data_IF_627977324680
#
_entry.id   IF_627977324680
#
_cell.length_a   1.000
_cell.length_b   1.000
_cell.length_c   1.000
_cell.angle_alpha   90.00
_cell.angle_beta   90.00
_cell.angle_gamma   90.00
#
_symmetry.space_group_name_H-M   'P 1'
#
loop_
_entity.id
_entity.type
_entity.pdbx_description
1 polymer ?
#
# COMPACT_ATOMS: atom_id res chain seq x y z
N UNK A 1 51.50 20.68 -8.50
CA UNK A 1 52.85 20.52 -7.91
C UNK A 1 53.52 22.09 -8.36
N UNK A 2 53.13 23.31 -7.11
CA UNK A 2 53.67 23.88 -6.99
C UNK A 2 54.90 23.80 -6.28
N UNK A 3 55.99 23.86 -7.25
CA UNK A 3 57.40 23.37 -6.54
C UNK A 3 58.26 24.69 -5.43
N UNK A 4 58.67 23.83 -4.32
CA UNK A 4 59.23 24.56 -3.72
C UNK A 4 60.39 25.99 -4.14
N UNK A 5 59.77 27.13 -3.78
CA UNK A 5 60.24 28.09 -3.98
C UNK A 5 61.96 27.70 -3.87
N UNK A 6 62.75 27.30 -4.58
CA UNK A 6 63.79 26.87 -4.05
C UNK A 6 64.68 28.19 -3.89
N UNK A 7 64.30 29.42 -4.01
CA UNK A 7 65.09 31.28 -3.96
C UNK A 7 65.54 31.10 -2.24
N UNK A 8 65.03 30.14 -1.63
CA UNK A 8 65.42 30.47 0.08
C UNK A 8 66.30 29.47 0.51
N UNK A 9 66.62 28.36 -0.28
CA UNK A 9 67.69 27.34 -0.05
C UNK A 9 69.42 27.24 0.04
N UNK A 10 70.26 28.12 0.46
CA UNK A 10 71.08 27.89 0.01
C UNK A 10 72.44 26.98 1.19
N UNK A 11 73.39 25.97 0.92
CA UNK A 11 73.99 24.80 1.39
C UNK A 11 73.29 23.52 2.06
N UNK A 12 71.72 23.24 1.55
CA UNK A 12 71.65 22.34 1.97
C UNK A 12 70.02 22.27 3.16
N UNK A 13 69.72 23.70 3.38
CA UNK A 13 69.21 24.58 4.56
C UNK A 13 68.22 25.11 4.21
N UNK A 14 67.06 25.21 4.07
CA UNK A 14 65.72 25.97 3.77
C UNK A 14 65.65 26.93 4.46
N UNK A 15 66.15 28.35 4.49
CA UNK A 15 65.92 29.17 5.71
C UNK A 15 64.46 29.84 5.46
N UNK A 16 63.62 30.22 6.97
CA UNK A 16 62.25 30.53 7.11
C UNK A 16 61.00 29.33 7.17
N UNK A 17 60.11 30.06 7.58
CA UNK A 17 58.88 29.12 7.59
C UNK A 17 57.67 29.58 6.80
N UNK A 18 56.88 28.35 6.42
CA UNK A 18 55.86 27.75 5.48
C UNK A 18 54.26 28.53 6.61
N UNK A 19 54.19 28.55 7.87
CA UNK A 19 53.28 29.33 8.45
C UNK A 19 53.75 29.61 9.89
N UNK A 20 53.11 30.09 10.72
CA UNK A 20 54.21 30.97 11.73
C UNK A 20 54.15 30.23 12.97
N UNK A 21 55.57 29.35 12.69
CA UNK A 21 56.16 28.67 13.84
C UNK A 21 56.23 27.20 13.66
N UNK A 22 56.12 27.12 12.08
CA UNK A 22 56.90 25.94 11.48
C UNK A 22 57.91 26.35 10.41
N UNK A 23 59.06 25.53 10.74
CA UNK A 23 60.04 25.58 9.51
C UNK A 23 60.09 24.78 8.87
N UNK A 24 61.03 25.03 7.21
CA UNK A 24 61.00 24.01 6.63
C UNK A 24 61.44 22.74 7.51
N UNK A 25 62.16 22.59 8.24
CA UNK A 25 63.06 21.40 8.61
C UNK A 25 61.78 20.82 9.68
N UNK A 26 60.43 21.49 9.83
CA UNK A 26 59.85 20.72 10.88
C UNK A 26 58.78 20.04 9.70
N UNK A 27 58.43 20.14 8.33
CA UNK A 27 57.78 19.83 7.28
C UNK A 27 58.68 18.39 7.31
N UNK A 28 58.07 17.58 6.84
CA UNK A 28 58.19 16.15 6.82
C UNK A 28 59.28 15.67 7.39
N UNK A 29 59.36 16.02 8.62
CA UNK A 29 60.37 15.13 9.42
C UNK A 29 60.01 14.34 10.45
N UNK A 30 58.57 13.42 10.09
CA UNK A 30 58.13 12.09 10.60
C UNK A 30 57.16 12.54 12.17
N UNK A 31 57.62 13.78 12.58
CA UNK A 31 56.30 13.66 13.68
C UNK A 31 55.46 14.78 12.96
N UNK A 32 54.58 14.77 14.04
CA UNK A 32 53.15 15.65 13.56
C UNK A 32 53.28 16.87 14.11
N UNK A 33 53.30 18.07 13.20
CA UNK A 33 53.54 19.88 14.01
C UNK A 33 52.06 20.31 13.25
N UNK A 34 51.40 20.46 14.37
CA UNK A 34 49.94 21.06 14.23
C UNK A 34 50.23 22.24 13.75
N UNK A 35 51.19 22.91 13.93
CA UNK A 35 51.28 24.15 13.56
C UNK A 35 51.81 24.28 12.04
N UNK A 36 52.33 23.03 11.57
CA UNK A 36 52.71 22.92 10.17
C UNK A 36 51.86 22.16 9.37
N UNK A 37 50.25 22.14 10.26
CA UNK A 37 49.07 21.70 9.15
C UNK A 37 48.34 22.37 8.97
N UNK A 38 49.19 23.77 7.84
CA UNK A 38 48.42 24.74 6.76
C UNK A 38 48.92 24.53 4.96
N UNK A 39 48.25 24.50 4.60
CA UNK A 39 48.08 24.81 2.87
C UNK A 39 48.99 24.88 2.79
N UNK A 40 49.48 26.18 3.28
CA UNK A 40 51.31 26.88 2.56
C UNK A 40 52.20 26.37 3.20
N UNK A 41 51.92 24.55 3.84
CA UNK A 41 53.01 23.69 4.18
C UNK A 41 52.96 22.58 4.27
N UNK A 42 51.87 22.41 2.94
CA UNK A 42 51.71 21.43 2.27
C UNK A 42 51.20 20.11 3.30
N UNK A 43 50.42 20.66 4.52
CA UNK A 43 50.21 19.70 5.86
C UNK A 43 50.84 18.76 6.59
N UNK A 44 52.27 19.27 6.37
CA UNK A 44 53.34 18.53 7.02
C UNK A 44 53.70 17.93 6.47
N UNK A 45 53.92 17.60 4.67
CA UNK A 45 54.87 17.41 4.64
C UNK A 45 54.18 15.47 4.48
N UNK A 46 52.87 15.02 5.41
CA UNK A 46 52.16 13.69 5.37
C UNK A 46 52.83 12.79 6.80
N UNK A 47 53.29 14.10 7.33
CA UNK A 47 53.15 13.52 9.05
C UNK A 47 52.27 13.67 9.73
N UNK A 48 51.42 14.11 9.54
CA UNK A 48 50.13 14.20 10.09
C UNK A 48 49.16 13.58 10.00
N UNK A 49 48.29 12.78 10.96
CA UNK A 49 47.30 11.94 10.58
C UNK A 49 46.27 12.90 9.90
N UNK A 50 45.68 12.45 9.05
CA UNK A 50 44.33 13.43 8.30
C UNK A 50 43.50 13.54 8.83
N UNK A 51 42.94 12.88 9.43
CA UNK A 51 41.45 13.06 10.48
C UNK A 51 41.79 12.59 11.92
N UNK A 52 42.50 11.21 12.07
CA UNK A 52 42.54 10.33 12.98
C UNK A 52 43.46 9.70 13.22
N UNK A 53 44.33 9.43 14.33
CA UNK A 53 45.24 8.61 14.67
C UNK A 53 45.29 7.19 13.82
N UNK A 54 46.58 7.13 13.00
CA UNK A 54 46.54 5.59 12.12
C UNK A 54 45.30 6.12 10.85
N UNK A 55 44.75 6.74 10.65
CA UNK A 55 44.17 6.70 9.42
C UNK A 55 44.85 7.38 8.03
N UNK A 56 45.16 7.04 6.99
CA UNK A 56 45.87 7.00 6.09
C UNK A 56 45.31 7.31 4.66
N UNK A 57 45.54 8.58 4.05
CA UNK A 57 44.36 9.08 3.23
C UNK A 57 44.61 7.91 1.89
N UNK A 58 45.39 6.92 1.87
CA UNK A 58 44.80 6.15 1.04
C UNK A 58 44.01 4.78 1.28
N UNK A 59 43.61 4.69 3.01
CA UNK A 59 42.35 4.03 3.52
C UNK A 59 41.20 5.11 3.02
N UNK A 60 41.37 6.43 3.44
CA UNK A 60 40.03 6.85 2.99
C UNK A 60 39.15 6.67 1.82
N UNK A 61 37.88 6.24 1.84
CA UNK A 61 37.13 6.09 0.29
C UNK A 61 37.87 5.35 0.11
N UNK A 62 38.43 4.79 0.07
CA UNK A 62 39.06 3.09 -0.92
C UNK A 62 38.16 2.23 -1.20
N UNK A 63 36.83 2.27 -0.79
CA UNK A 63 35.56 1.00 -0.72
C UNK A 63 35.53 -0.27 0.38
N UNK A 64 36.17 0.19 1.45
CA UNK A 64 36.83 -0.48 2.53
C UNK A 64 36.83 -0.24 3.55
N UNK A 65 35.41 -0.12 4.93
CA UNK A 65 35.23 0.36 6.04
C UNK A 65 36.70 0.18 6.77
N UNK A 66 37.27 1.14 7.15
CA UNK A 66 38.15 0.93 7.99
C UNK A 66 37.59 2.19 9.60
N UNK A 67 37.81 0.95 10.69
CA UNK A 67 37.52 1.57 12.13
C UNK A 67 38.24 2.97 12.33
N UNK A 68 39.76 2.59 12.25
CA UNK A 68 40.61 3.94 12.33
C UNK A 68 40.34 5.01 11.92
N UNK A 69 39.68 4.90 10.61
CA UNK A 69 38.62 6.14 9.88
C UNK A 69 37.22 6.65 9.97
N UNK A 70 36.68 5.74 10.81
CA UNK A 70 35.08 5.84 10.76
C UNK A 70 34.92 7.01 11.89
N UNK A 71 35.36 8.51 12.05
CA UNK A 71 35.47 9.32 12.93
C UNK A 71 34.88 10.16 11.70
N UNK A 72 33.55 11.16 12.28
CA UNK A 72 32.95 12.66 11.85
C UNK A 72 34.03 13.09 11.11
N UNK A 73 35.48 13.07 11.69
CA UNK A 73 36.40 14.37 11.23
C UNK A 73 36.98 14.03 9.89
N UNK A 74 37.03 12.66 9.94
CA UNK A 74 37.24 11.68 8.10
C UNK A 74 36.04 11.23 7.64
N UNK A 75 35.26 12.11 7.70
CA UNK A 75 33.56 11.92 7.30
C UNK A 75 32.99 10.27 7.14
N UNK A 76 33.27 9.65 8.11
CA UNK A 76 33.27 8.03 8.05
C UNK A 76 33.49 7.46 7.27
N UNK A 77 35.02 7.38 6.80
CA UNK A 77 35.80 6.77 6.01
C UNK A 77 35.19 7.20 4.74
N UNK A 78 35.41 8.50 4.81
CA UNK A 78 34.13 8.91 3.35
C UNK A 78 32.85 8.36 3.15
N UNK A 79 32.33 7.56 3.82
CA UNK A 79 31.14 7.07 3.43
C UNK A 79 31.11 5.61 3.37
N UNK A 80 32.40 5.33 3.47
CA UNK A 80 32.71 3.74 3.39
C UNK A 80 32.50 3.00 4.36
N UNK A 81 32.35 3.77 5.58
CA UNK A 81 31.20 2.81 6.76
C UNK A 81 30.65 3.24 6.92
N UNK A 82 29.40 2.83 7.85
CA UNK A 82 28.16 2.57 8.04
C UNK A 82 28.35 4.23 9.14
N UNK A 83 27.60 5.27 8.84
CA UNK A 83 27.55 5.98 9.64
C UNK A 83 27.18 4.98 10.70
N UNK A 84 27.99 5.71 12.27
CA UNK A 84 27.16 4.99 13.57
C UNK A 84 26.11 5.45 14.47
N UNK A 85 25.00 5.92 13.56
CA UNK A 85 23.55 5.52 13.78
C UNK A 85 22.95 4.32 13.18
N UNK A 86 23.03 3.74 14.18
CA UNK A 86 23.12 1.80 13.56
C UNK A 86 21.53 1.56 13.19
N UNK A 87 21.41 1.24 11.83
CA UNK A 87 19.76 0.57 11.48
C UNK A 87 18.73 0.05 12.41
N UNK A 88 19.21 -0.19 14.05
CA UNK A 88 18.14 -0.94 14.88
C UNK A 88 17.60 0.08 15.67
N UNK A 89 17.89 1.09 15.30
CA UNK A 89 16.64 2.15 16.11
C UNK A 89 15.93 2.25 15.35
N UNK A 90 15.53 1.94 13.30
CA UNK A 90 14.47 2.25 12.65
C UNK A 90 13.97 0.62 12.84
N UNK A 91 14.33 -0.35 13.50
CA UNK A 91 14.10 -1.89 13.47
C UNK A 91 13.33 -1.71 14.60
N UNK A 92 13.63 -1.25 15.59
CA UNK A 92 12.84 -1.24 16.89
C UNK A 92 11.77 -0.71 16.33
N UNK A 93 11.67 0.34 15.82
CA UNK A 93 10.54 1.23 15.79
C UNK A 93 9.42 0.75 14.75
N UNK A 94 9.78 0.18 13.99
CA UNK A 94 9.16 -1.24 12.46
C UNK A 94 8.64 -1.84 13.60
N UNK A 95 9.23 -2.88 14.28
CA UNK A 95 8.92 -3.71 14.74
C UNK A 95 7.50 -3.24 15.67
N UNK A 96 7.81 -2.59 16.40
CA UNK A 96 6.52 -1.49 17.64
C UNK A 96 5.48 -1.60 16.39
N UNK A 97 5.77 -0.66 15.92
CA UNK A 97 4.27 -0.41 14.70
C UNK A 97 3.88 -1.08 14.36
N UNK A 98 5.04 -2.80 13.37
CA UNK A 98 3.80 -3.61 12.94
C UNK A 98 2.93 -4.25 14.16
N UNK A 99 3.64 -4.75 15.56
CA UNK A 99 2.77 -5.60 16.56
C UNK A 99 2.01 -4.89 16.89
N UNK A 100 2.12 -3.19 17.28
CA UNK A 100 0.90 -2.16 17.48
C UNK A 100 -0.92 -2.21 16.21
N UNK A 101 -0.06 -2.36 15.10
CA UNK A 101 -1.36 -2.82 13.94
C UNK A 101 -1.71 -4.35 13.84
N UNK A 102 -0.77 -5.19 14.11
CA UNK A 102 -1.11 -6.78 14.23
C UNK A 102 -2.02 -6.45 15.62
N UNK A 103 -1.71 -5.97 16.83
CA UNK A 103 -2.60 -6.16 18.13
C UNK A 103 -4.00 -5.69 17.72
N UNK A 104 -4.11 -4.21 17.05
CA UNK A 104 -5.78 -3.56 16.87
C UNK A 104 -6.67 -4.47 15.68
N UNK A 105 -5.78 -4.74 14.80
CA UNK A 105 -6.78 -5.87 14.08
C UNK A 105 -7.00 -7.59 14.62
N UNK A 106 -6.61 -7.82 15.56
CA UNK A 106 -6.98 -8.92 16.36
C UNK A 106 -7.99 -8.27 17.61
N UNK A 107 -7.76 -7.44 18.34
CA UNK A 107 -8.75 -6.83 18.88
C UNK A 107 -9.88 -6.26 18.34
N UNK A 108 -9.82 -5.94 16.89
CA UNK A 108 -10.78 -5.45 16.62
C UNK A 108 -11.85 -6.77 15.88
N UNK A 109 -11.36 -7.63 15.58
CA UNK A 109 -11.94 -9.05 14.43
C UNK A 109 -12.55 -9.86 16.14
N UNK A 110 -11.84 -9.28 17.24
CA UNK A 110 -12.70 -10.19 18.56
C UNK A 110 -13.93 -8.80 18.51
N UNK A 111 -13.28 -7.87 18.67
CA UNK A 111 -14.36 -7.34 18.76
C UNK A 111 -15.79 -7.40 18.53
N UNK A 112 -15.52 -7.17 16.38
CA UNK A 112 -16.19 -7.95 16.18
C UNK A 112 -17.46 -9.16 16.08
N UNK A 113 -16.32 -10.64 16.33
CA UNK A 113 -16.85 -11.75 17.04
C UNK A 113 -17.96 -11.10 18.28
N UNK A 114 -17.54 -10.81 19.39
CA UNK A 114 -18.14 -10.54 20.26
C UNK A 114 -19.51 -9.86 20.09
N UNK A 115 -19.57 -8.92 19.05
CA UNK A 115 -20.70 -7.98 19.04
C UNK A 115 -21.39 -9.16 18.36
N UNK A 116 -21.01 -9.47 17.11
CA UNK A 116 -21.86 -10.43 16.27
C UNK A 116 -22.43 -11.61 17.21
N UNK A 117 -21.86 -11.97 18.18
CA UNK A 117 -22.06 -13.00 19.12
C UNK A 117 -23.23 -12.84 19.92
N UNK A 118 -23.29 -11.65 20.75
CA UNK A 118 -23.89 -10.51 21.22
C UNK A 118 -25.13 -10.45 21.24
N UNK A 119 -25.01 -9.77 19.25
CA UNK A 119 -26.32 -9.86 18.49
C UNK A 119 -27.06 -10.89 17.98
N UNK A 120 -26.04 -12.09 17.60
CA UNK A 120 -26.69 -13.67 17.73
C UNK A 120 -27.54 -13.74 18.66
N UNK A 121 -27.21 -13.12 19.74
CA UNK A 121 -27.67 -13.66 21.46
C UNK A 121 -28.95 -12.85 21.97
N UNK A 122 -28.67 -11.60 21.00
CA UNK A 122 -30.42 -10.96 21.12
C UNK A 122 -31.46 -10.96 19.85
N UNK A 123 -30.67 -11.65 18.59
CA UNK A 123 -30.85 -12.74 17.79
C UNK A 123 -31.81 -14.42 17.67
N UNK A 124 -31.56 -15.03 19.13
CA UNK A 124 -31.59 -16.55 19.21
C UNK A 124 -33.37 -16.65 19.20
N UNK A 125 -34.12 -15.71 19.28
CA UNK A 125 -35.68 -15.71 19.92
C UNK A 125 -36.12 -15.41 18.08
N UNK A 126 -35.13 -14.49 17.69
CA UNK A 126 -35.65 -14.16 15.93
C UNK A 126 -35.66 -14.87 14.95
N UNK A 127 -34.04 -15.43 15.29
CA UNK A 127 -33.67 -16.09 14.21
C UNK A 127 -33.74 -17.60 14.21
N UNK A 128 -34.34 -18.18 15.15
CA UNK A 128 -35.18 -19.64 14.88
C UNK A 128 -36.21 -19.46 14.39
N UNK A 129 -36.97 -18.36 14.41
CA UNK A 129 -38.27 -18.03 13.14
C UNK A 129 -38.24 -17.99 12.26
N UNK A 130 -36.94 -17.59 12.03
CA UNK A 130 -36.15 -16.68 10.28
C UNK A 130 -35.08 -17.68 9.40
N UNK A 131 -34.71 -18.55 10.38
CA UNK A 131 -33.65 -19.59 9.76
C UNK A 131 -34.29 -21.41 9.35
N UNK A 132 -34.68 -20.99 8.90
CA UNK A 132 -34.72 -22.42 7.84
C UNK A 132 -34.72 -22.54 6.54
N UNK A 133 -32.84 -22.53 6.24
CA UNK A 133 -32.45 -22.19 4.87
C UNK A 133 -31.53 -23.63 4.68
N UNK A 134 -32.85 -24.57 4.22
CA UNK A 134 -32.66 -25.20 3.15
C UNK A 134 -33.70 -25.15 2.36
N UNK A 135 -34.41 -24.07 2.37
CA UNK A 135 -35.41 -23.66 1.50
C UNK A 135 -35.03 -22.23 0.62
N UNK A 136 -34.54 -21.71 0.16
CA UNK A 136 -34.70 -20.60 -0.68
C UNK A 136 -35.74 -21.05 -1.36
N UNK A 137 -37.27 -20.44 -1.51
CA UNK A 137 -38.28 -21.19 -1.66
C UNK A 137 -38.24 -21.13 -3.79
N UNK A 138 -37.31 -21.90 -4.37
CA UNK A 138 -37.48 -22.21 -5.84
C UNK A 138 -38.90 -21.51 -5.60
N UNK A 139 -38.79 -20.15 -6.73
CA UNK A 139 -39.83 -18.92 -6.86
C UNK A 139 -40.92 -19.88 -7.38
N UNK A 140 -41.95 -19.93 -6.48
CA UNK A 140 -43.06 -20.68 -6.64
C UNK A 140 -43.93 -20.12 -7.77
N UNK A 141 -44.61 -21.15 -8.36
CA UNK A 141 -45.94 -20.64 -8.77
C UNK A 141 -46.91 -19.44 -8.00
N UNK A 142 -47.20 -20.14 -6.69
CA UNK A 142 -47.80 -19.86 -5.28
C UNK A 142 -47.25 -17.98 -5.10
N UNK A 143 -45.70 -18.22 -5.39
CA UNK A 143 -45.38 -17.02 -5.00
C UNK A 143 -45.56 -15.69 -5.98
N UNK A 144 -45.76 -15.91 -7.21
CA UNK A 144 -45.60 -15.40 -8.36
C UNK A 144 -47.03 -15.03 -8.80
N UNK A 145 -48.53 -15.74 -8.43
CA UNK A 145 -49.50 -15.32 -8.27
C UNK A 145 -49.81 -14.24 -7.03
N UNK A 146 -49.11 -14.44 -5.92
CA UNK A 146 -49.65 -13.47 -4.91
C UNK A 146 -49.12 -12.40 -5.31
N UNK A 147 -47.79 -12.31 -5.95
CA UNK A 147 -47.07 -10.47 -6.30
C UNK A 147 -47.77 -9.96 -7.94
N UNK A 148 -47.74 -11.03 -8.59
CA UNK A 148 -48.66 -10.56 -9.78
C UNK A 148 -49.91 -11.25 -10.49
N UNK A 149 -50.92 -11.03 -9.94
CA UNK A 149 -52.34 -11.92 -10.06
C UNK A 149 -52.94 -12.14 -11.29
N UNK A 150 -53.33 -12.82 -12.02
CA UNK A 150 -53.77 -13.21 -13.21
C UNK A 150 -55.00 -12.29 -13.19
N UNK A 151 -55.22 -11.67 -14.74
CA UNK A 151 -56.49 -10.84 -15.26
C UNK A 151 -56.62 -11.53 -16.36
N UNK A 152 -58.08 -11.47 -16.93
CA UNK A 152 -58.62 -11.44 -18.36
C UNK A 152 -57.80 -10.11 -19.14
N UNK A 153 -57.25 -10.42 -20.83
CA UNK A 153 -56.74 -9.28 -21.02
C UNK A 153 -58.14 -8.52 -22.02
N UNK A 154 -58.40 -7.27 -21.79
CA UNK A 154 -59.77 -6.35 -22.14
C UNK A 154 -59.21 -5.58 -22.98
N UNK A 155 -59.76 -5.21 -24.55
CA UNK A 155 -59.21 -4.72 -25.20
C UNK A 155 -59.65 -3.26 -25.24
N UNK A 156 -60.73 -2.52 -23.93
CA UNK A 156 -61.36 -1.58 -23.69
C UNK A 156 -59.89 -0.88 -23.11
N UNK A 157 -58.93 -1.73 -22.27
CA UNK A 157 -57.75 -1.33 -21.17
C UNK A 157 -56.45 -0.96 -22.09
N UNK A 158 -55.96 0.21 -22.04
CA UNK A 158 -54.83 0.73 -22.61
C UNK A 158 -53.70 0.32 -21.80
N UNK A 159 -53.06 -1.03 -22.28
CA UNK A 159 -52.00 -1.58 -22.16
C UNK A 159 -50.53 -1.25 -22.75
N UNK A 160 -49.52 -1.41 -22.41
CA UNK A 160 -48.05 -1.04 -23.24
C UNK A 160 -48.02 -1.64 -24.17
N UNK A 161 -48.17 -2.78 -24.42
CA UNK A 161 -48.20 -3.59 -25.93
C UNK A 161 -49.45 -4.57 -26.03
N UNK A 162 -49.63 -4.84 -26.86
CA UNK A 162 -50.62 -5.94 -27.78
C UNK A 162 -50.15 -7.62 -27.94
N UNK A 163 -49.17 -7.78 -28.06
CA UNK A 163 -48.18 -8.27 -27.85
C UNK A 163 -47.59 -9.34 -26.79
N UNK A 164 -47.64 -10.76 -26.52
CA UNK A 164 -46.71 -11.38 -25.73
C UNK A 164 -45.28 -11.36 -26.35
N UNK A 165 -43.82 -11.18 -25.64
CA UNK A 165 -42.95 -10.91 -25.99
C UNK A 165 -41.81 -12.42 -26.27
N UNK A 166 -42.90 -13.78 -25.68
CA UNK A 166 -41.72 -14.49 -24.72
C UNK A 166 -42.26 -15.00 -26.30
N UNK A 167 -43.75 -15.72 -26.55
CA UNK A 167 -44.26 -16.67 -27.75
C UNK A 167 -44.52 -15.66 -28.89
N UNK A 168 -44.49 -14.85 -28.84
CA UNK A 168 -44.97 -13.97 -30.45
C UNK A 168 -46.22 -13.80 -30.72
N UNK A 169 -47.34 -14.30 -29.91
CA UNK A 169 -48.86 -14.49 -30.22
C UNK A 169 -48.98 -12.77 -29.51
N UNK A 170 -50.41 -12.61 -30.53
CA UNK A 170 -51.35 -11.46 -29.58
C UNK A 170 -52.28 -11.84 -28.21
N UNK A 171 -52.61 -11.05 -27.44
CA UNK A 171 -53.46 -11.46 -26.68
C UNK A 171 -54.75 -10.89 -26.96
N UNK A 172 -55.96 -11.87 -27.05
CA UNK A 172 -57.07 -12.14 -27.19
C UNK A 172 -58.53 -11.49 -25.87
N UNK A 173 -59.26 -11.06 -26.28
CA UNK A 173 -60.00 -11.00 -24.95
C UNK A 173 -60.47 -12.43 -24.06
N UNK A 174 -59.88 -13.61 -24.30
CA UNK A 174 -60.08 -14.89 -23.55
C UNK A 174 -59.17 -15.17 -22.96
N UNK A 175 -57.89 -14.74 -23.32
CA UNK A 175 -55.95 -15.22 -22.73
C UNK A 175 -56.14 -14.13 -21.04
N UNK A 176 -55.27 -14.99 -20.49
CA UNK A 176 -54.86 -14.75 -19.07
C UNK A 176 -53.69 -14.06 -19.27
N UNK A 177 -53.66 -12.98 -18.90
CA UNK A 177 -52.14 -12.39 -18.44
C UNK A 177 -51.62 -11.78 -17.33
N UNK A 178 -50.39 -11.88 -17.49
CA UNK A 178 -49.74 -10.97 -16.03
C UNK A 178 -49.17 -9.30 -16.57
N UNK A 179 -49.31 -8.52 -15.50
CA UNK A 179 -48.58 -7.26 -15.44
C UNK A 179 -47.78 -7.07 -14.50
N UNK A 180 -46.44 -6.75 -15.28
CA UNK A 180 -45.17 -6.52 -14.13
C UNK A 180 -45.38 -5.41 -13.45
N UNK A 181 -44.36 -5.15 -12.42
CA UNK A 181 -44.32 -3.58 -11.37
C UNK A 181 -43.94 -2.96 -12.88
N UNK A 182 -42.73 -3.25 -13.82
CA UNK A 182 -42.58 -2.23 -14.93
C UNK A 182 -43.18 -2.12 -16.17
N UNK A 183 -44.77 -2.35 -15.92
CA UNK A 183 -45.87 -2.37 -16.66
C UNK A 183 -46.15 -2.87 -17.71
N UNK A 184 -45.15 -3.99 -18.41
CA UNK A 184 -45.01 -4.57 -19.40
C UNK A 184 -46.18 -5.89 -19.08
N UNK A 185 -46.83 -6.43 -20.22
CA UNK A 185 -47.76 -7.56 -19.50
C UNK A 185 -47.09 -9.13 -20.68
N UNK A 186 -47.79 -10.04 -20.06
CA UNK A 186 -46.97 -11.34 -20.75
C UNK A 186 -48.61 -12.12 -20.19
N UNK A 187 -48.47 -13.69 -21.15
CA UNK A 187 -49.41 -14.66 -21.11
C UNK A 187 -49.04 -14.65 -19.66
N UNK A 188 -50.18 -15.70 -18.54
CA UNK A 188 -49.93 -16.10 -17.52
C UNK A 188 -49.12 -17.08 -17.61
N UNK A 189 -48.83 -18.28 -18.28
CA UNK A 189 -47.97 -19.46 -18.56
C UNK A 189 -46.62 -18.69 -19.29
N UNK A 190 -46.54 -17.83 -19.75
CA UNK A 190 -45.32 -18.11 -20.46
C UNK A 190 -44.31 -16.91 -19.51
N UNK A 191 -44.88 -15.95 -18.61
CA UNK A 191 -44.08 -15.33 -17.64
C UNK A 191 -43.83 -16.37 -16.67
N UNK A 192 -44.76 -16.93 -15.92
CA UNK A 192 -44.67 -18.15 -14.89
C UNK A 192 -43.67 -18.91 -15.51
N UNK A 193 -43.70 -19.91 -16.32
CA UNK A 193 -42.29 -20.77 -16.87
C UNK A 193 -41.02 -20.10 -17.09
N UNK A 194 -41.13 -18.46 -17.54
CA UNK A 194 -39.79 -18.08 -17.34
C UNK A 194 -39.18 -17.51 -16.40
N UNK A 195 -39.59 -16.74 -15.58
CA UNK A 195 -39.51 -16.99 -14.00
C UNK A 195 -38.99 -18.25 -13.09
N UNK A 196 -39.86 -19.37 -13.43
CA UNK A 196 -39.50 -20.66 -12.75
C UNK A 196 -38.19 -21.08 -13.65
N UNK A 197 -38.01 -20.98 -14.38
CA UNK A 197 -36.63 -21.13 -15.57
C UNK A 197 -34.95 -20.33 -14.94
N UNK A 198 -36.19 -18.98 -14.73
CA UNK A 198 -35.09 -17.88 -13.91
C UNK A 198 -34.54 -17.44 -12.65
N UNK A 199 -34.94 -18.60 -12.34
CA UNK A 199 -35.81 -18.65 -10.56
C UNK A 199 -34.70 -17.69 -9.87
N UNK A 200 -32.96 -17.84 -10.15
CA UNK A 200 -32.13 -17.37 -9.61
C UNK A 200 -32.07 -15.96 -9.71
N UNK A 201 -32.56 -15.28 -10.96
CA UNK A 201 -32.65 -13.93 -11.34
C UNK A 201 -33.48 -13.75 -12.41
N UNK A 202 -34.92 -13.66 -11.70
CA UNK A 202 -36.17 -13.31 -12.57
C UNK A 202 -36.43 -12.17 -13.22
N UNK A 203 -35.61 -11.33 -14.13
CA UNK A 203 -35.62 -10.24 -14.44
C UNK A 203 -37.10 -10.35 -16.07
N UNK A 204 -37.30 -8.86 -15.94
CA UNK A 204 -38.43 -8.61 -17.16
C UNK A 204 -37.95 -9.07 -18.77
N UNK A 205 -38.44 -10.22 -19.17
CA UNK A 205 -37.83 -9.88 -20.60
C UNK A 205 -37.74 -8.86 -21.58
N UNK A 206 -38.43 -7.92 -21.70
CA UNK A 206 -38.78 -6.75 -22.26
C UNK A 206 -37.32 -5.66 -21.50
N UNK A 207 -37.68 -5.25 -20.49
CA UNK A 207 -36.94 -4.04 -19.86
C UNK A 207 -35.55 -4.58 -19.45
N UNK A 208 -35.13 -5.89 -18.92
CA UNK A 208 -34.56 -6.61 -18.09
C UNK A 208 -34.23 -5.97 -16.46
N UNK A 209 -35.38 -5.35 -15.93
CA UNK A 209 -35.38 -4.25 -14.95
C UNK A 209 -35.87 -5.56 -13.92
N UNK A 210 -35.56 -5.81 -12.96
CA UNK A 210 -35.87 -6.46 -11.76
C UNK A 210 -37.62 -5.93 -11.23
N UNK A 211 -38.20 -7.34 -11.93
CA UNK A 211 -39.51 -7.07 -11.46
C UNK A 211 -40.04 -7.26 -9.91
N UNK A 212 -39.36 -7.47 -9.17
CA UNK A 212 -39.36 -8.03 -7.69
C UNK A 212 -38.96 -6.79 -7.03
#
# INVERSE_FOLDING_TARGET
MKRRDLSSCEGGKCLGECSPGCTWSDVNNTNCQTQCFTKSCDYDGIDCPQCSPGCKLAMMGDGVCQDLCNVKACNYDQGDCPSSGSTWEIGVLMAFGVTLIVLSFLCMSVFIFIYCKSRRRVLPEIYIAANSEDTVPSLTEAIINSKYPEKYYEEDEKYSQTTCSICLEDFTADVLIRQLNCEHIFHKTCITEWFLEHSRDPRCPLCKLNPF
#
